data_IF_538333833058
#
_entry.id   IF_538333833058
#
_cell.length_a   1.000
_cell.length_b   1.000
_cell.length_c   1.000
_cell.angle_alpha   90.00
_cell.angle_beta   90.00
_cell.angle_gamma   90.00
#
_symmetry.space_group_name_H-M   'P 1'
#
loop_
_entity.id
_entity.type
_entity.pdbx_description
1 polymer ?
#
# COMPACT_ATOMS: atom_id res chain seq x y z
N UNK A 1 2.48 -16.95 -19.32
CA UNK A 1 1.60 -16.87 -18.53
C UNK A 1 2.49 -17.15 -17.34
N UNK A 2 1.95 -16.20 -16.29
CA UNK A 2 2.88 -16.61 -14.47
C UNK A 2 1.98 -17.51 -14.07
N UNK A 3 3.22 -18.75 -13.90
CA UNK A 3 2.92 -19.81 -13.31
C UNK A 3 1.69 -20.09 -12.10
N UNK A 4 0.97 -21.41 -12.63
CA UNK A 4 0.63 -22.34 -11.78
C UNK A 4 1.38 -22.17 -10.23
N UNK A 5 0.81 -22.05 -9.07
CA UNK A 5 1.80 -22.23 -8.32
C UNK A 5 2.37 -22.96 -8.18
N UNK A 6 3.92 -23.46 -7.65
CA UNK A 6 4.01 -24.61 -7.09
C UNK A 6 3.08 -26.12 -6.42
N UNK A 7 2.68 -26.77 -6.72
CA UNK A 7 2.12 -27.80 -6.26
C UNK A 7 2.43 -27.73 -4.57
N UNK A 8 3.58 -27.58 -4.28
CA UNK A 8 3.63 -27.52 -2.69
C UNK A 8 3.03 -26.14 -1.94
N UNK A 9 3.46 -25.28 -2.71
CA UNK A 9 2.70 -23.93 -2.29
C UNK A 9 1.71 -23.71 -2.77
N UNK A 10 0.86 -24.04 -3.60
CA UNK A 10 -0.78 -24.48 -3.56
C UNK A 10 -1.34 -24.93 -2.24
N UNK A 11 -0.55 -26.06 -2.25
CA UNK A 11 -1.19 -26.92 -0.76
C UNK A 11 -0.83 -25.87 0.38
N UNK A 12 0.52 -25.63 0.60
CA UNK A 12 0.49 -24.28 1.77
C UNK A 12 -0.41 -23.34 1.84
N UNK A 13 -0.56 -22.83 0.41
CA UNK A 13 -1.71 -21.81 0.74
C UNK A 13 -3.20 -21.83 1.21
N UNK A 14 -3.39 -23.26 0.26
CA UNK A 14 -4.73 -24.23 0.63
C UNK A 14 -4.78 -24.69 2.34
N UNK A 15 -3.50 -24.72 3.23
CA UNK A 15 -3.77 -25.12 4.28
C UNK A 15 -4.07 -23.78 5.03
N UNK A 16 -3.33 -22.55 4.75
CA UNK A 16 -3.16 -21.56 5.23
C UNK A 16 -4.32 -20.83 5.34
N UNK A 17 -5.24 -21.04 4.30
CA UNK A 17 -6.55 -20.70 3.81
C UNK A 17 -7.37 -21.11 4.64
N UNK A 18 -7.58 -22.38 5.05
CA UNK A 18 -8.22 -23.22 6.26
C UNK A 18 -8.07 -23.39 7.81
N UNK A 19 -6.58 -22.69 7.94
CA UNK A 19 -6.05 -22.29 9.23
C UNK A 19 -7.05 -20.84 9.83
N UNK A 20 -7.19 -20.37 8.62
CA UNK A 20 -7.65 -18.88 8.30
C UNK A 20 -9.21 -18.48 8.54
N UNK A 21 -9.96 -19.50 7.88
CA UNK A 21 -10.97 -19.86 7.86
C UNK A 21 -11.42 -20.43 9.36
N UNK A 22 -10.72 -21.13 10.12
CA UNK A 22 -10.82 -21.35 11.19
C UNK A 22 -11.07 -20.22 12.35
N UNK A 23 -9.73 -19.68 12.29
CA UNK A 23 -9.32 -18.25 12.90
C UNK A 23 -10.87 -17.57 12.34
N UNK A 24 -11.11 -17.17 11.67
CA UNK A 24 -12.31 -16.20 11.38
C UNK A 24 -13.59 -16.44 11.72
N UNK A 25 -14.01 -17.72 11.52
CA UNK A 25 -15.38 -18.22 12.44
C UNK A 25 -15.58 -17.48 14.14
N UNK A 26 -13.98 -18.30 14.37
CA UNK A 26 -13.89 -18.27 16.13
C UNK A 26 -13.87 -16.50 16.36
N UNK A 27 -12.77 -15.50 15.37
CA UNK A 27 -12.84 -14.31 15.91
C UNK A 27 -14.65 -13.69 15.39
N UNK A 28 -14.91 -14.16 14.37
CA UNK A 28 -16.24 -13.69 13.82
C UNK A 28 -17.44 -13.63 14.93
N UNK A 29 -17.58 -15.21 15.55
CA UNK A 29 -18.14 -15.79 16.65
C UNK A 29 -18.36 -15.33 18.09
N UNK A 30 -16.95 -14.57 18.01
CA UNK A 30 -16.60 -13.56 19.40
C UNK A 30 -17.17 -12.17 19.79
N UNK A 31 -16.87 -11.81 17.92
CA UNK A 31 -17.33 -10.50 17.86
C UNK A 31 -18.46 -10.29 17.85
N UNK A 32 -19.32 -11.47 17.25
CA UNK A 32 -20.95 -10.88 17.50
C UNK A 32 -21.53 -11.63 18.94
N UNK A 33 -20.89 -12.10 19.52
CA UNK A 33 -20.91 -12.39 21.18
C UNK A 33 -20.84 -11.26 22.02
N UNK A 34 -19.97 -10.74 21.86
CA UNK A 34 -19.67 -9.01 22.28
C UNK A 34 -20.72 -8.28 21.87
N UNK A 35 -20.68 -7.84 20.57
CA UNK A 35 -21.65 -6.81 19.94
C UNK A 35 -23.17 -7.33 20.49
N UNK A 36 -23.62 -8.16 20.60
CA UNK A 36 -24.58 -9.25 20.94
C UNK A 36 -25.04 -8.90 22.68
N UNK A 37 -24.12 -8.84 23.33
CA UNK A 37 -23.65 -8.55 25.05
C UNK A 37 -24.34 -7.04 25.03
N UNK A 38 -23.57 -6.34 24.28
CA UNK A 38 -23.49 -4.92 24.39
C UNK A 38 -25.09 -3.98 24.20
N UNK A 39 -25.19 -4.87 22.65
CA UNK A 39 -26.88 -4.38 22.44
C UNK A 39 -28.29 -5.26 23.34
N UNK A 40 -27.85 -6.42 23.79
CA UNK A 40 -28.14 -6.77 25.06
C UNK A 40 -28.62 -5.68 26.22
N UNK A 41 -27.32 -5.41 26.63
CA UNK A 41 -27.28 -4.62 27.89
C UNK A 41 -27.88 -3.14 27.40
N UNK A 42 -27.58 -2.55 26.09
CA UNK A 42 -28.06 -1.32 25.84
C UNK A 42 -29.82 -1.04 25.65
N UNK A 43 -30.25 -2.56 25.70
CA UNK A 43 -31.87 -2.49 25.40
C UNK A 43 -32.49 -2.60 26.78
N UNK A 44 -31.82 -3.64 27.83
CA UNK A 44 -32.14 -3.54 29.13
C UNK A 44 -31.66 -2.45 30.09
N UNK A 45 -30.78 -1.85 29.69
CA UNK A 45 -30.41 -0.44 30.42
C UNK A 45 -31.16 0.89 29.88
N UNK A 46 -31.53 1.18 28.61
CA UNK A 46 -31.74 2.11 27.82
C UNK A 46 -32.83 2.21 27.34
N UNK A 47 -33.55 1.07 26.75
CA UNK A 47 -35.07 1.08 26.28
C UNK A 47 -36.09 0.69 27.09
N UNK A 48 -35.56 -0.48 27.91
CA UNK A 48 -36.91 -1.09 28.51
C UNK A 48 -37.26 0.09 29.78
N UNK A 49 -36.82 1.35 30.40
CA UNK A 49 -37.08 1.96 31.11
C UNK A 49 -38.08 3.07 30.69
N UNK A 50 -37.30 3.39 29.50
CA UNK A 50 -38.30 4.12 28.81
C UNK A 50 -39.50 3.60 28.15
N UNK A 51 -39.55 2.54 28.18
CA UNK A 51 -40.86 1.99 27.96
C UNK A 51 -41.87 1.87 29.21
N UNK A 52 -41.14 1.62 30.41
CA UNK A 52 -42.14 1.52 31.78
C UNK A 52 -42.52 3.39 32.11
N UNK A 53 -41.94 4.18 31.09
CA UNK A 53 -42.43 5.55 31.23
C UNK A 53 -41.82 6.09 32.07
N UNK A 54 -40.32 5.91 32.36
CA UNK A 54 -39.54 6.68 33.07
C UNK A 54 -38.80 7.44 32.10
N UNK A 55 -38.88 8.36 31.27
CA UNK A 55 -37.78 9.33 30.82
C UNK A 55 -36.65 9.55 31.45
N UNK A 56 -35.09 9.10 31.48
CA UNK A 56 -33.82 9.41 31.99
C UNK A 56 -32.93 9.86 30.72
N UNK A 57 -32.81 11.47 30.55
CA UNK A 57 -31.50 11.33 29.50
C UNK A 57 -30.61 10.11 29.66
N UNK A 58 -30.40 9.55 30.74
CA UNK A 58 -29.39 8.13 30.74
C UNK A 58 -29.39 7.52 30.14
N UNK A 59 -30.77 6.95 29.57
CA UNK A 59 -31.17 5.48 29.02
C UNK A 59 -30.83 5.77 27.91
N UNK A 60 -30.95 7.03 26.82
CA UNK A 60 -30.62 7.50 25.27
C UNK A 60 -28.88 7.48 25.13
N UNK A 61 -28.09 8.11 26.42
CA UNK A 61 -26.83 8.40 26.39
C UNK A 61 -26.56 7.05 26.01
N UNK A 62 -27.11 5.91 26.92
CA UNK A 62 -26.26 4.26 27.22
C UNK A 62 -26.22 3.88 26.02
N UNK A 63 -27.74 3.76 25.44
CA UNK A 63 -27.96 3.59 24.08
C UNK A 63 -27.13 3.96 22.67
N UNK A 64 -26.87 5.19 22.71
CA UNK A 64 -26.25 5.38 21.76
C UNK A 64 -24.38 5.50 22.31
N UNK A 65 -24.15 5.40 23.57
CA UNK A 65 -22.56 5.02 23.85
C UNK A 65 -22.77 3.78 23.39
N UNK A 66 -23.49 2.48 23.54
CA UNK A 66 -23.50 1.20 23.15
C UNK A 66 -23.17 1.05 21.63
N UNK A 67 -24.12 1.47 20.95
CA UNK A 67 -24.02 1.57 19.31
C UNK A 67 -22.65 1.78 18.83
N UNK A 68 -21.93 3.47 19.67
CA UNK A 68 -20.59 4.04 18.78
C UNK A 68 -19.51 2.80 19.46
N UNK A 69 -19.54 1.86 20.76
CA UNK A 69 -18.80 1.00 21.45
C UNK A 69 -19.10 -0.55 20.34
N UNK A 70 -19.71 -0.82 19.67
CA UNK A 70 -20.51 -2.31 19.03
C UNK A 70 -19.77 -1.63 17.61
N UNK A 71 -19.75 -0.33 17.20
CA UNK A 71 -19.07 -0.13 15.46
C UNK A 71 -18.00 0.33 16.02
N UNK A 72 -17.42 0.38 16.83
CA UNK A 72 -15.79 0.74 17.38
C UNK A 72 -15.15 -0.29 17.22
N UNK A 73 -15.79 -1.68 18.31
CA UNK A 73 -15.07 -3.23 18.16
C UNK A 73 -15.63 -3.53 16.83
N UNK A 74 -16.26 -3.30 15.89
CA UNK A 74 -16.68 -4.26 14.62
C UNK A 74 -15.17 -3.90 13.78
N UNK A 75 -14.93 -2.39 13.87
CA UNK A 75 -13.93 -1.53 13.36
C UNK A 75 -12.58 -1.88 13.73
N UNK A 76 -12.19 -2.63 14.74
CA UNK A 76 -11.32 -2.89 15.41
C UNK A 76 -10.77 -4.35 15.29
N UNK A 77 -12.19 -5.34 15.10
CA UNK A 77 -12.10 -6.62 15.13
C UNK A 77 -12.02 -6.42 13.51
N UNK A 78 -12.01 -5.93 12.47
CA UNK A 78 -11.72 -5.59 10.93
C UNK A 78 -10.35 -6.03 10.72
N UNK A 79 -9.73 -4.69 10.99
CA UNK A 79 -8.50 -4.05 11.15
C UNK A 79 -7.55 -5.55 11.52
N UNK A 80 -8.01 -6.01 12.99
CA UNK A 80 -7.44 -7.03 13.31
C UNK A 80 -7.03 -8.53 11.98
N UNK A 81 -8.14 -8.64 11.93
CA UNK A 81 -8.24 -9.61 10.48
C UNK A 81 -7.71 -9.40 9.54
N UNK A 82 -7.65 -8.40 8.84
CA UNK A 82 -6.73 -8.12 7.99
C UNK A 82 -5.23 -8.22 8.18
N UNK A 83 -4.69 -7.29 8.92
CA UNK A 83 -3.48 -7.95 9.75
C UNK A 83 -3.12 -8.60 9.60
N UNK A 84 -3.84 -9.84 10.28
CA UNK A 84 -3.77 -11.12 10.53
C UNK A 84 -3.14 -12.09 9.08
N UNK A 85 -4.23 -11.55 8.38
CA UNK A 85 -4.53 -12.32 6.74
C UNK A 85 -3.11 -11.90 5.88
N UNK A 86 -3.01 -10.46 6.44
CA UNK A 86 -1.63 -10.10 5.63
C UNK A 86 -0.03 -10.66 6.26
N UNK A 87 -0.29 -11.39 7.48
CA UNK A 87 1.29 -11.91 8.28
C UNK A 87 0.99 -13.26 7.93
N UNK A 88 -0.18 -14.11 7.37
CA UNK A 88 -0.14 -15.51 7.14
C UNK A 88 -0.38 -15.19 5.31
N UNK A 89 -0.42 -14.78 4.73
CA UNK A 89 -0.25 -14.38 3.41
C UNK A 89 1.10 -14.24 3.08
N UNK A 90 1.56 -12.71 3.51
CA UNK A 90 2.25 -12.16 2.45
C UNK A 90 3.64 -12.89 2.63
N UNK A 91 4.09 -13.75 3.70
CA UNK A 91 5.37 -14.39 3.60
C UNK A 91 4.97 -15.45 2.48
N UNK A 92 4.45 -16.18 2.53
CA UNK A 92 3.82 -17.35 1.96
C UNK A 92 4.00 -16.99 0.36
N UNK A 93 3.53 -15.99 -0.41
CA UNK A 93 3.83 -15.67 -1.37
C UNK A 93 5.36 -15.16 -1.31
N UNK A 94 5.82 -14.51 -0.61
CA UNK A 94 6.91 -14.24 -0.83
C UNK A 94 7.87 -15.11 -1.09
N UNK A 95 7.51 -16.00 -0.72
CA UNK A 95 8.66 -17.48 -0.63
C UNK A 95 8.19 -17.90 -2.03
N UNK A 96 7.19 -18.22 -2.25
CA UNK A 96 6.55 -18.84 -4.08
C UNK A 96 7.21 -17.99 -4.83
N UNK A 97 6.76 -16.44 -4.55
CA UNK A 97 8.11 -15.82 -5.96
C UNK A 97 9.76 -16.11 -5.97
N UNK A 98 10.07 -16.29 -4.63
CA UNK A 98 11.18 -16.70 -4.36
C UNK A 98 11.86 -15.42 -4.68
N UNK A 99 13.56 -15.13 -4.22
CA UNK A 99 14.40 -14.18 -3.73
C UNK A 99 13.98 -13.23 -2.77
N UNK A 100 12.83 -13.47 -2.01
CA UNK A 100 12.65 -12.16 -1.49
C UNK A 100 12.17 -13.03 0.20
N UNK A 101 12.26 -11.51 0.96
CA UNK A 101 12.49 -12.14 2.28
C UNK A 101 11.52 -10.90 3.33
N UNK A 102 10.45 -11.45 3.53
CA UNK A 102 8.97 -10.91 3.83
C UNK A 102 9.23 -10.29 5.54
N UNK A 103 9.05 -8.99 6.12
CA UNK A 103 9.17 -8.42 7.24
C UNK A 103 7.90 -7.38 7.05
N UNK A 104 7.30 -8.20 8.14
CA UNK A 104 5.89 -7.66 8.22
C UNK A 104 6.07 -7.05 9.77
N UNK A 105 5.23 -5.82 10.22
CA UNK A 105 4.70 -5.04 11.20
C UNK A 105 4.76 -6.01 12.19
N UNK A 106 5.28 -5.88 13.57
CA UNK A 106 5.05 -6.87 14.48
C UNK A 106 3.64 -6.66 15.97
N UNK A 107 3.31 -5.20 15.49
CA UNK A 107 2.34 -4.40 16.55
C UNK A 107 0.60 -5.09 16.00
N UNK A 108 -0.13 -4.98 16.85
CA UNK A 108 -1.85 -5.18 16.81
C UNK A 108 -2.25 -2.85 16.93
N UNK A 109 -3.44 -3.57 16.53
CA UNK A 109 -3.99 -2.15 16.14
C UNK A 109 -4.46 -1.57 17.26
N UNK A 110 -4.30 -1.78 18.62
CA UNK A 110 -4.52 -1.04 19.60
C UNK A 110 -3.51 0.43 19.61
N UNK A 111 -2.10 -0.01 19.15
CA UNK A 111 -1.09 1.01 19.00
C UNK A 111 -1.46 1.71 17.40
N UNK A 112 -2.55 1.63 16.44
CA UNK A 112 -2.49 2.10 15.12
C UNK A 112 -3.29 3.44 15.76
N UNK A 113 -4.10 3.94 17.03
CA UNK A 113 -4.55 4.68 17.43
C UNK A 113 -3.36 5.82 17.83
N UNK A 114 -2.06 5.65 18.08
CA UNK A 114 -0.80 6.21 18.53
C UNK A 114 -0.39 6.50 17.40
N UNK A 115 -0.28 6.48 15.81
CA UNK A 115 0.45 6.43 15.10
C UNK A 115 2.40 6.82 14.99
N UNK A 116 2.20 8.17 16.29
CA UNK A 116 3.65 8.93 16.28
C UNK A 116 3.95 8.23 17.19
N UNK A 117 3.40 7.58 18.22
CA UNK A 117 4.38 6.25 18.98
C UNK A 117 5.05 5.16 18.41
N UNK A 118 3.76 4.88 17.23
CA UNK A 118 3.92 3.37 16.51
C UNK A 118 5.36 3.45 15.65
N UNK A 119 6.24 4.48 14.75
CA UNK A 119 6.68 5.01 13.73
C UNK A 119 8.93 4.76 14.67
N UNK A 120 8.38 4.96 16.15
CA UNK A 120 9.28 5.21 16.76
C UNK A 120 10.68 3.84 17.44
N UNK A 121 9.12 2.61 17.50
CA UNK A 121 9.07 0.95 18.32
C UNK A 121 9.49 -0.13 17.09
N UNK A 122 9.32 0.10 16.08
CA UNK A 122 9.46 -0.91 14.97
C UNK A 122 10.35 -0.65 13.66
N UNK A 123 12.15 -1.08 14.06
CA UNK A 123 13.31 -0.65 13.54
C UNK A 123 13.16 -2.08 12.22
N UNK A 124 12.32 -3.23 12.08
CA UNK A 124 12.50 -4.13 11.15
C UNK A 124 11.54 -3.76 9.89
N UNK A 125 10.91 -2.93 10.16
CA UNK A 125 9.95 -2.61 9.47
C UNK A 125 10.25 -0.91 8.41
N UNK A 126 10.98 -0.31 9.42
CA UNK A 126 11.42 0.79 8.95
C UNK A 126 12.22 0.94 7.13
N UNK A 127 11.27 1.53 6.25
CA UNK A 127 11.62 1.66 5.14
C UNK A 127 11.86 3.04 5.13
N UNK A 128 13.16 3.67 4.80
CA UNK A 128 13.49 4.93 4.35
C UNK A 128 12.22 5.95 3.24
N UNK A 129 11.38 6.16 3.88
CA UNK A 129 9.99 6.96 2.99
C UNK A 129 11.15 8.55 3.03
N UNK A 130 11.99 9.03 2.91
CA UNK A 130 12.13 10.74 3.23
C UNK A 130 12.64 10.50 1.36
N UNK A 131 13.12 9.76 1.03
CA UNK A 131 13.21 9.72 -0.20
C UNK A 131 12.73 10.01 -1.27
N UNK A 132 11.03 8.93 -1.10
CA UNK A 132 9.80 9.43 -1.72
C UNK A 132 9.11 10.54 -1.40
N UNK A 133 9.45 10.79 -0.45
CA UNK A 133 8.48 12.35 -0.01
C UNK A 133 9.38 13.23 -0.83
N UNK A 134 10.67 12.99 -0.72
CA UNK A 134 11.41 14.52 -1.31
C UNK A 134 11.68 14.15 -2.80
N UNK A 135 11.15 13.29 -3.12
CA UNK A 135 11.09 12.84 -4.89
C UNK A 135 9.27 13.61 -5.25
N UNK A 136 8.39 13.75 -4.13
CA UNK A 136 7.30 13.89 -4.44
C UNK A 136 6.34 12.50 -4.91
N UNK A 137 7.04 11.15 -4.73
CA UNK A 137 6.58 9.98 -5.12
C UNK A 137 5.35 9.85 -3.99
N UNK A 138 4.74 10.29 -3.11
CA UNK A 138 4.17 10.33 -1.75
C UNK A 138 4.08 11.90 -1.33
N UNK A 139 2.49 12.15 -1.54
CA UNK A 139 2.07 13.32 -0.82
C UNK A 139 2.61 13.40 1.01
N UNK A 140 3.77 14.12 1.31
CA UNK A 140 3.71 14.08 2.74
C UNK A 140 2.35 14.78 3.83
N UNK A 141 2.05 13.97 4.62
CA UNK A 141 0.70 13.65 5.15
C UNK A 141 1.44 13.11 6.95
N UNK A 142 -0.14 13.41 7.45
CA UNK A 142 0.20 13.58 9.03
C UNK A 142 0.37 12.26 9.75
N UNK A 143 0.47 11.12 9.10
CA UNK A 143 1.31 10.02 9.75
C UNK A 143 1.12 8.67 8.32
N UNK A 144 2.09 8.20 8.73
CA UNK A 144 2.90 7.67 7.12
C UNK A 144 3.64 6.08 7.80
N UNK A 145 3.34 5.05 7.27
CA UNK A 145 4.23 3.87 7.70
C UNK A 145 3.93 2.54 6.83
N UNK A 146 4.61 1.92 6.97
CA UNK A 146 4.94 1.12 6.25
C UNK A 146 4.63 -0.36 7.15
N UNK A 147 3.28 -1.26 6.46
CA UNK A 147 2.60 -2.16 6.68
C UNK A 147 3.38 -3.58 6.96
N UNK A 148 3.39 -4.07 5.90
CA UNK A 148 4.66 -4.99 5.46
C UNK A 148 5.78 -4.08 4.26
N UNK A 149 7.30 -4.98 4.40
CA UNK A 149 8.48 -5.11 3.74
C UNK A 149 9.17 -6.23 3.03
N UNK A 150 9.09 -6.39 1.81
CA UNK A 150 9.66 -6.84 1.44
C UNK A 150 10.96 -6.32 0.42
N UNK A 151 12.04 -7.65 1.04
CA UNK A 151 13.62 -7.06 0.67
C UNK A 151 14.29 -8.41 -0.25
N UNK A 152 14.51 -8.35 -1.05
CA UNK A 152 14.95 -9.25 -1.98
C UNK A 152 16.05 -9.07 -3.12
N UNK A 153 16.40 -9.78 -3.97
CA UNK A 153 17.66 -9.89 -5.07
C UNK A 153 16.71 -10.56 -6.27
N UNK A 154 17.11 -9.98 -7.42
CA UNK A 154 16.62 -10.84 -8.53
C UNK A 154 17.64 -10.36 -9.74
N UNK A 155 18.22 -11.19 -10.62
CA UNK A 155 19.02 -10.94 -11.46
C UNK A 155 19.91 -10.11 -10.90
N UNK A 156 20.76 -10.29 -9.64
CA UNK A 156 22.11 -9.48 -9.07
C UNK A 156 21.73 -8.06 -8.91
N UNK A 157 20.05 -7.80 -9.33
CA UNK A 157 19.68 -6.42 -8.37
C UNK A 157 18.96 -6.46 -7.20
N UNK A 158 19.59 -6.30 -5.95
CA UNK A 158 18.71 -5.83 -4.85
C UNK A 158 17.71 -4.80 -5.10
N UNK A 159 16.45 -5.17 -4.14
CA UNK A 159 15.27 -4.25 -4.36
C UNK A 159 15.30 -4.20 -2.95
N UNK A 160 13.83 -3.43 -2.42
CA UNK A 160 13.27 -3.06 -1.53
C UNK A 160 11.54 -2.69 -2.05
N UNK A 161 10.57 -3.68 -1.63
CA UNK A 161 9.22 -3.58 -1.76
C UNK A 161 8.40 -3.58 -0.40
N UNK A 162 7.86 -1.93 0.33
CA UNK A 162 7.25 -1.87 0.84
C UNK A 162 5.69 -1.07 0.30
N UNK A 163 4.85 -1.66 1.13
CA UNK A 163 3.31 -1.30 1.26
C UNK A 163 3.13 -0.28 2.57
N UNK A 164 2.98 1.00 1.86
CA UNK A 164 2.94 2.21 2.62
C UNK A 164 1.75 2.75 2.75
N UNK A 165 0.80 3.03 3.81
CA UNK A 165 0.03 3.15 4.53
C UNK A 165 -0.18 5.28 5.12
N UNK A 166 -1.17 5.95 4.48
CA UNK A 166 -0.76 7.15 4.81
C UNK A 166 -2.35 7.59 5.64
N UNK A 167 -2.29 8.65 6.49
CA UNK A 167 -3.48 9.00 6.97
C UNK A 167 -3.61 10.41 7.45
N UNK A 168 -4.34 11.15 6.90
CA UNK A 168 -4.88 12.46 6.91
C UNK A 168 -5.75 13.03 7.70
N UNK A 169 -6.42 13.82 8.05
CA UNK A 169 -7.59 14.66 9.19
C UNK A 169 -7.72 15.95 7.82
N UNK A 170 -8.75 15.42 7.30
CA UNK A 170 -8.91 16.45 7.00
C UNK A 170 -9.65 18.24 7.13
N UNK A 171 -9.19 18.83 7.18
CA UNK A 171 -9.23 20.19 7.77
C UNK A 171 -10.70 21.01 7.31
N UNK A 172 -11.66 20.75 9.11
CA UNK A 172 -13.51 20.78 8.42
C UNK A 172 -13.50 20.33 9.70
N UNK A 173 -14.92 20.74 10.01
CA UNK A 173 -16.03 20.61 11.47
C UNK A 173 -16.52 18.91 11.64
N UNK A 174 -15.83 17.95 10.94
CA UNK A 174 -16.00 16.42 10.54
C UNK A 174 -14.65 15.76 10.94
N UNK A 175 -14.15 15.08 11.85
CA UNK A 175 -12.89 14.28 11.67
C UNK A 175 -13.12 13.02 11.22
N UNK A 176 -13.12 13.48 9.60
CA UNK A 176 -13.15 12.46 8.79
C UNK A 176 -11.76 12.15 8.74
N UNK A 177 -10.74 11.24 9.14
CA UNK A 177 -9.86 10.55 8.48
C UNK A 177 -9.66 9.84 7.26
N UNK A 178 -9.21 10.69 6.26
CA UNK A 178 -8.67 9.25 5.06
C UNK A 178 -7.44 9.08 4.81
N UNK A 179 -7.00 8.26 4.34
CA UNK A 179 -6.51 6.66 4.14
C UNK A 179 -5.90 6.45 2.49
N UNK A 180 -5.06 6.67 2.70
CA UNK A 180 -4.32 6.05 1.05
C UNK A 180 -3.72 4.87 1.25
N UNK A 181 -3.50 3.71 0.51
CA UNK A 181 -2.56 2.80 0.29
C UNK A 181 -1.80 2.99 -0.70
N UNK A 182 -0.39 2.60 -0.76
CA UNK A 182 0.45 3.01 -1.91
C UNK A 182 1.75 1.28 -1.90
N UNK A 183 2.06 0.96 -3.17
CA UNK A 183 3.64 0.18 -3.07
C UNK A 183 4.44 1.07 -3.44
N UNK A 184 5.63 0.94 -3.07
CA UNK A 184 6.96 1.61 -3.22
C UNK A 184 7.82 0.51 -3.34
N UNK A 185 8.41 0.64 -4.40
CA UNK A 185 9.23 -0.17 -4.78
C UNK A 185 11.06 0.65 -5.09
N UNK A 186 12.28 0.30 -4.78
CA UNK A 186 13.05 0.88 -4.80
C UNK A 186 14.19 -0.15 -5.33
N UNK A 187 14.68 -0.04 -6.25
CA UNK A 187 15.72 -1.37 -6.90
C UNK A 187 16.67 -0.42 -7.27
N UNK A 188 18.21 -0.96 -6.76
CA UNK A 188 19.46 -0.66 -7.00
C UNK A 188 19.89 -0.78 -8.80
N UNK A 189 20.44 0.73 -9.09
CA UNK A 189 20.94 0.51 -10.59
C UNK A 189 22.14 0.27 -10.34
N UNK A 190 22.33 -0.60 -11.48
CA UNK A 190 24.13 -0.91 -11.62
C UNK A 190 25.07 0.65 -12.36
N UNK A 191 24.31 1.04 -12.49
CA UNK A 191 25.13 2.44 -13.31
C UNK A 191 25.80 3.36 -12.25
N UNK A 192 26.28 4.31 -11.78
CA UNK A 192 26.38 5.21 -11.50
C UNK A 192 25.74 6.46 -11.62
N UNK A 193 24.96 7.66 -10.89
CA UNK A 193 24.60 8.84 -11.35
C UNK A 193 24.29 9.77 -10.40
N UNK A 194 24.33 10.80 -10.14
CA UNK A 194 23.89 11.42 -9.65
C UNK A 194 22.87 12.58 -9.70
N UNK A 195 22.38 13.28 -10.60
CA UNK A 195 21.36 13.40 -10.95
C UNK A 195 19.42 12.76 -10.33
N UNK A 196 18.99 13.73 -10.93
CA UNK A 196 17.41 13.64 -9.99
C UNK A 196 16.93 13.44 -10.95
N UNK A 197 15.85 12.26 -11.57
CA UNK A 197 14.55 12.18 -12.30
C UNK A 197 13.47 11.99 -12.23
N UNK A 198 12.35 12.49 -12.52
CA UNK A 198 11.33 12.26 -11.99
C UNK A 198 9.80 11.74 -12.98
N UNK A 199 9.48 10.89 -12.97
CA UNK A 199 8.73 10.62 -13.96
C UNK A 199 7.37 10.40 -13.56
N UNK A 200 6.03 10.94 -14.27
CA UNK A 200 4.95 10.72 -13.73
C UNK A 200 3.84 10.83 -15.14
N UNK A 201 2.68 10.35 -14.66
CA UNK A 201 1.64 10.26 -15.66
C UNK A 201 1.39 11.35 -16.14
N UNK A 202 1.41 11.51 -17.31
CA UNK A 202 0.60 13.12 -17.52
C UNK A 202 -0.61 13.48 -17.63
N UNK A 203 -1.18 14.22 -17.07
CA UNK A 203 -2.48 14.93 -16.73
C UNK A 203 -2.60 15.70 -15.34
N UNK A 204 -1.54 16.72 -15.15
CA UNK A 204 -1.74 17.52 -14.17
C UNK A 204 -1.33 17.02 -12.74
N UNK A 205 -0.47 15.87 -12.83
CA UNK A 205 0.08 15.19 -11.50
C UNK A 205 0.65 15.93 -10.75
N UNK A 206 2.05 16.80 -12.50
CA UNK A 206 3.20 17.65 -11.67
C UNK A 206 2.45 19.08 -11.26
N UNK A 207 1.38 19.28 -11.38
CA UNK A 207 1.01 20.56 -10.93
C UNK A 207 0.32 20.18 -9.35
N UNK A 208 -0.26 18.71 -9.09
CA UNK A 208 -0.44 18.12 -7.98
C UNK A 208 0.41 18.06 -7.11
N UNK A 209 1.52 17.86 -7.36
CA UNK A 209 2.99 17.39 -6.80
C UNK A 209 3.90 19.01 -6.44
N UNK A 210 3.68 19.79 -7.59
CA UNK A 210 4.01 21.30 -7.21
C UNK A 210 3.44 22.19 -5.78
N UNK A 211 1.90 21.64 -5.72
CA UNK A 211 1.14 22.28 -4.59
C UNK A 211 1.70 21.43 -3.09
N UNK A 212 2.93 20.62 -3.39
CA UNK A 212 3.42 19.56 -2.01
C UNK A 212 4.95 19.66 -2.07
N UNK A 213 5.85 20.53 -2.67
CA UNK A 213 7.02 20.28 -2.80
C UNK A 213 7.78 21.04 -2.02
N UNK A 214 8.65 19.78 -1.91
CA UNK A 214 10.20 20.33 -0.85
C UNK A 214 10.78 21.39 -1.57
N UNK A 215 11.46 22.21 -1.32
CA UNK A 215 12.77 22.86 -1.92
C UNK A 215 13.48 22.57 -2.81
N UNK A 216 14.32 21.38 -3.14
CA UNK A 216 14.44 20.10 -3.88
C UNK A 216 14.01 19.82 -4.81
N UNK A 217 12.48 19.95 -5.14
CA UNK A 217 12.07 19.38 -6.08
C UNK A 217 11.46 20.83 -7.17
N UNK A 218 11.24 21.97 -6.34
CA UNK A 218 12.02 23.76 -7.06
C UNK A 218 12.70 23.40 -8.04
N UNK A 219 13.57 22.78 -7.26
CA UNK A 219 14.99 23.09 -8.38
C UNK A 219 14.60 22.20 -9.61
N UNK A 220 13.99 20.73 -10.12
CA UNK A 220 13.89 19.90 -10.70
C UNK A 220 12.52 20.68 -11.95
N UNK A 221 11.71 21.38 -11.06
CA UNK A 221 9.87 21.38 -11.24
C UNK A 221 10.11 23.05 -11.75
N UNK A 222 10.98 23.60 -11.71
CA UNK A 222 11.05 25.68 -11.82
C UNK A 222 12.44 25.88 -12.15
N UNK A 223 12.85 24.59 -13.17
CA UNK A 223 13.32 25.04 -14.91
C UNK A 223 12.46 24.81 -15.75
N UNK A 224 12.95 26.46 -16.39
CA UNK A 224 11.35 26.88 -17.57
C UNK A 224 11.53 26.32 -18.60
N UNK A 225 12.50 25.54 -18.83
CA UNK A 225 12.98 24.65 -20.08
C UNK A 225 11.84 23.26 -20.15
N UNK A 226 11.18 23.23 -20.36
CA UNK A 226 10.03 22.45 -20.47
C UNK A 226 9.72 20.72 -20.32
N UNK A 227 9.41 20.09 -19.94
CA UNK A 227 9.07 18.32 -20.23
C UNK A 227 10.01 18.25 -20.97
N UNK A 228 11.41 17.20 -20.45
CA UNK A 228 12.23 16.46 -21.41
C UNK A 228 11.72 15.41 -22.66
N UNK A 229 11.59 16.17 -23.65
CA UNK A 229 10.94 14.34 -24.73
C UNK A 229 12.69 13.73 -24.94
N UNK A 230 12.28 12.83 -24.37
CA UNK A 230 14.14 11.80 -24.32
C UNK A 230 13.99 11.52 -26.29
N UNK A 231 15.12 12.45 -26.57
CA UNK A 231 15.61 11.77 -28.08
C UNK A 231 15.67 10.48 -28.43
N UNK A 232 14.56 9.59 -28.34
CA UNK A 232 14.68 7.83 -28.78
C UNK A 232 12.99 7.32 -28.76
N UNK A 233 13.00 6.49 -29.36
CA UNK A 233 11.85 6.23 -29.97
C UNK A 233 10.33 5.15 -29.17
N UNK A 234 10.47 6.21 -28.12
CA UNK A 234 9.26 5.58 -27.31
C UNK A 234 8.23 6.41 -26.84
N UNK A 235 7.24 6.40 -28.27
CA UNK A 235 5.83 7.18 -28.46
C UNK A 235 5.16 7.05 -27.19
N UNK A 236 4.89 5.16 -27.12
CA UNK A 236 3.92 4.71 -26.15
C UNK A 236 4.14 5.74 -24.70
N UNK A 237 5.25 5.69 -24.33
CA UNK A 237 5.80 6.18 -22.97
C UNK A 237 6.03 7.90 -22.91
N UNK A 238 6.42 8.61 -24.15
CA UNK A 238 6.14 9.79 -24.16
C UNK A 238 4.48 10.04 -24.02
N UNK A 239 3.21 9.48 -24.56
CA UNK A 239 2.06 9.92 -24.71
C UNK A 239 1.35 9.78 -22.74
N UNK A 240 2.06 9.10 -22.27
CA UNK A 240 1.72 8.48 -20.76
C UNK A 240 2.56 9.06 -19.47
N UNK A 241 3.72 9.55 -20.02
CA UNK A 241 4.25 10.14 -19.12
C UNK A 241 5.54 11.42 -19.37
N UNK A 242 5.86 12.23 -18.71
CA UNK A 242 6.39 13.31 -18.32
C UNK A 242 7.90 13.13 -17.80
N UNK A 243 8.64 13.22 -18.08
CA UNK A 243 9.71 13.39 -17.66
C UNK A 243 10.57 14.83 -17.55
N UNK A 244 10.95 14.82 -15.96
CA UNK A 244 11.63 16.20 -15.54
C UNK A 244 12.99 15.18 -15.07
N UNK A 245 14.05 16.15 -15.36
CA UNK A 245 15.65 16.02 -14.62
C UNK A 245 16.44 17.27 -14.03
N UNK A 246 16.88 17.06 -13.31
CA UNK A 246 18.13 18.06 -13.70
C UNK A 246 19.38 18.14 -14.39
N UNK A 247 19.44 16.90 -15.08
CA UNK A 247 20.78 16.62 -15.93
C UNK A 247 19.81 15.84 -17.47
N UNK A 248 19.68 16.87 -18.12
CA UNK A 248 18.91 16.02 -19.81
C UNK A 248 19.83 14.95 -20.02
N UNK A 249 20.85 14.78 -19.85
CA UNK A 249 22.17 13.89 -20.75
C UNK A 249 22.24 12.67 -19.71
N UNK A 250 22.13 12.84 -18.62
CA UNK A 250 21.54 11.39 -17.51
C UNK A 250 20.40 11.25 -17.63
N UNK A 251 19.17 11.80 -17.61
CA UNK A 251 18.06 11.18 -18.08
C UNK A 251 18.15 10.49 -19.32
N UNK A 252 18.41 10.62 -20.43
CA UNK A 252 18.39 10.27 -21.55
C UNK A 252 19.21 8.65 -21.72
N UNK A 253 20.69 8.62 -20.46
CA UNK A 253 21.15 7.52 -20.29
C UNK A 253 20.57 6.31 -19.46
N UNK A 254 20.18 7.14 -18.57
CA UNK A 254 18.82 6.13 -17.23
C UNK A 254 17.37 5.82 -17.63
N UNK A 255 16.58 6.40 -18.68
CA UNK A 255 15.85 6.08 -18.98
C UNK A 255 15.45 5.53 -20.53
N UNK A 256 16.39 4.47 -20.35
CA UNK A 256 16.46 2.83 -21.28
C UNK A 256 15.37 2.61 -22.06
N UNK A 257 15.28 1.90 -23.35
CA UNK A 257 14.39 1.24 -23.84
C UNK A 257 13.48 0.70 -22.39
N UNK A 258 14.17 -0.25 -22.19
CA UNK A 258 13.72 -1.33 -20.78
C UNK A 258 13.05 -0.68 -19.73
N UNK A 259 13.98 0.52 -19.61
CA UNK A 259 12.90 1.19 -18.11
C UNK A 259 11.71 1.49 -18.85
N UNK A 260 11.52 2.58 -19.67
CA UNK A 260 10.24 3.16 -20.79
C UNK A 260 9.15 1.63 -20.73
N UNK A 261 9.75 1.07 -21.72
CA UNK A 261 8.59 -0.53 -21.48
C UNK A 261 8.16 -1.03 -20.31
N UNK A 262 8.87 -1.04 -19.63
CA UNK A 262 8.66 -1.76 -18.29
C UNK A 262 7.91 -1.06 -17.36
N UNK A 263 7.85 0.89 -17.76
CA UNK A 263 6.95 1.12 -16.93
C UNK A 263 5.53 1.62 -17.69
N UNK A 264 5.62 1.59 -19.15
CA UNK A 264 4.34 1.29 -19.89
C UNK A 264 3.78 -0.02 -19.37
N UNK A 265 4.24 -0.60 -19.23
CA UNK A 265 3.74 -2.33 -18.84
C UNK A 265 2.81 -2.53 -17.62
N UNK A 266 3.77 -1.74 -16.62
CA UNK A 266 3.39 -1.67 -15.49
C UNK A 266 1.82 -0.62 -15.18
N UNK A 267 1.92 0.78 -16.10
CA UNK A 267 0.68 1.78 -16.39
C UNK A 267 -0.65 1.14 -17.05
N UNK A 268 0.02 0.06 -17.96
CA UNK A 268 -1.17 -0.65 -18.75
C UNK A 268 -2.04 -1.79 -18.11
N UNK A 269 -0.83 -2.66 -17.15
CA UNK A 269 -1.44 -3.38 -16.13
C UNK A 269 -2.78 -2.68 -15.28
N UNK A 270 -2.56 -1.52 -14.93
CA UNK A 270 -2.75 -0.43 -13.70
C UNK A 270 -3.51 0.68 -14.19
N UNK A 271 -4.64 0.87 -15.02
CA UNK A 271 -4.83 2.50 -15.95
C UNK A 271 -5.55 3.25 -14.81
N UNK A 272 -5.84 2.31 -13.84
CA UNK A 272 -6.63 3.75 -13.07
C UNK A 272 -6.25 3.75 -11.83
N UNK A 273 -4.60 3.26 -12.01
CA UNK A 273 -4.20 3.93 -10.83
C UNK A 273 -2.89 5.17 -10.91
N UNK A 274 -2.47 5.58 -10.00
CA UNK A 274 -1.23 6.78 -10.80
C UNK A 274 0.41 5.43 -10.58
N UNK A 275 1.21 5.78 -11.71
CA UNK A 275 2.16 5.24 -11.48
C UNK A 275 3.11 6.68 -11.77
N UNK A 276 4.35 6.81 -10.31
CA UNK A 276 4.96 7.89 -10.43
C UNK A 276 6.51 7.21 -10.29
N UNK A 277 7.70 7.40 -10.91
CA UNK A 277 9.07 6.97 -10.81
C UNK A 277 10.00 8.02 -10.62
N UNK A 278 11.12 7.44 -9.89
CA UNK A 278 12.07 8.50 -9.96
C UNK A 278 13.36 7.77 -9.83
N UNK A 279 14.43 8.80 -10.36
CA UNK A 279 16.03 8.01 -10.23
C UNK A 279 16.66 9.11 -8.84
N UNK A 280 16.95 8.42 -7.75
CA UNK A 280 17.50 9.16 -6.76
C UNK A 280 18.39 8.16 -5.98
N UNK A 281 19.72 8.84 -5.76
CA UNK A 281 20.92 7.94 -4.91
C UNK A 281 21.39 6.54 -5.00
N UNK A 282 21.18 6.81 -6.56
CA UNK A 282 21.59 4.90 -6.86
C UNK A 282 20.50 4.11 -7.50
N UNK A 283 19.16 4.75 -7.15
CA UNK A 283 18.21 3.82 -6.94
C UNK A 283 16.88 4.54 -7.92
N UNK A 284 16.43 3.12 -8.55
CA UNK A 284 14.88 3.32 -9.10
C UNK A 284 13.69 3.34 -8.12
N UNK A 285 13.00 4.11 -7.57
CA UNK A 285 12.08 4.57 -6.99
C UNK A 285 11.02 4.48 -7.56
N UNK A 286 9.38 3.86 -7.14
CA UNK A 286 8.37 3.51 -7.93
C UNK A 286 7.66 3.47 -7.16
N UNK A 287 6.70 4.24 -6.87
CA UNK A 287 5.52 4.66 -6.22
C UNK A 287 3.99 4.13 -7.00
N UNK A 288 3.07 2.90 -6.69
CA UNK A 288 1.77 2.40 -7.45
C UNK A 288 1.41 2.96 -6.51
N UNK A 289 0.38 3.98 -6.99
CA UNK A 289 -1.29 3.93 -5.94
C UNK A 289 -1.61 3.14 -5.71
N UNK A 290 -1.95 2.21 -4.60
CA UNK A 290 -3.02 0.87 -4.28
C UNK A 290 -4.74 1.43 -4.53
N UNK A 291 -5.67 0.89 -5.06
CA UNK A 291 -7.01 0.71 -5.10
C UNK A 291 -7.30 0.67 -3.62
N UNK A 292 -6.75 -0.27 -2.32
CA UNK A 292 -6.63 0.05 -1.13
C UNK A 292 -5.67 -1.06 -0.87
N UNK A 293 -5.88 -1.45 0.29
CA UNK A 293 -5.40 -2.11 0.63
C UNK A 293 -5.13 -3.51 0.46
N UNK A 294 -3.99 -4.24 0.37
CA UNK A 294 -3.47 -5.21 -0.38
C UNK A 294 -4.49 -6.56 -0.08
N UNK A 295 -4.93 -6.64 0.76
CA UNK A 295 -6.14 -7.34 1.28
C UNK A 295 -7.54 -6.60 1.60
N UNK A 296 -8.04 -5.92 0.68
CA UNK A 296 -8.95 -4.73 0.82
C UNK A 296 -10.42 -5.85 1.47
N UNK A 297 -10.59 -6.84 1.53
CA UNK A 297 -11.45 -7.32 0.75
C UNK A 297 -11.69 -9.01 1.80
N UNK A 298 -10.57 -9.02 2.41
CA UNK A 298 -10.73 -9.58 3.72
C UNK A 298 -11.39 -9.53 4.85
N UNK A 299 -12.64 -9.21 4.75
CA UNK A 299 -13.47 -8.69 5.92
C UNK A 299 -13.74 -10.32 6.47
N UNK A 300 -13.66 -9.89 7.98
CA UNK A 300 -14.21 -10.64 9.37
C UNK A 300 -15.36 -11.79 8.71
N UNK A 301 -16.33 -11.36 8.51
CA UNK A 301 -17.70 -12.09 7.71
C UNK A 301 -17.85 -12.87 6.22
N UNK A 302 -16.77 -12.30 5.81
CA UNK A 302 -16.53 -12.61 4.34
C UNK A 302 -15.77 -14.33 4.21
N UNK A 303 -16.15 -14.98 3.56
CA UNK A 303 -15.28 -16.93 3.28
C UNK A 303 -13.82 -16.21 3.28
N UNK A 304 -13.05 -17.35 3.91
CA UNK A 304 -11.66 -16.97 3.39
C UNK A 304 -11.39 -17.61 1.99
N UNK A 305 -12.81 -18.31 0.99
CA UNK A 305 -12.31 -18.53 -0.27
C UNK A 305 -12.67 -17.12 -1.09
N UNK A 306 -13.27 -16.01 -0.84
CA UNK A 306 -13.32 -15.21 -1.53
C UNK A 306 -11.63 -14.19 -1.45
N UNK A 307 -10.83 -14.87 -0.48
CA UNK A 307 -9.26 -14.28 -0.69
C UNK A 307 -8.64 -14.77 -1.92
N UNK A 308 -9.42 -16.14 -2.06
CA UNK A 308 -8.40 -16.57 -3.40
C UNK A 308 -8.29 -15.94 -4.69
N UNK A 309 -9.53 -14.84 -5.03
CA UNK A 309 -9.09 -14.03 -6.09
C UNK A 309 -8.40 -13.04 -5.93
N UNK A 310 -8.80 -12.53 -4.58
CA UNK A 310 -7.59 -11.16 -4.18
C UNK A 310 -6.03 -11.71 -4.43
N UNK A 311 -5.89 -12.92 -3.82
CA UNK A 311 -4.36 -13.59 -3.90
C UNK A 311 -3.58 -13.56 -5.16
N UNK A 312 -4.05 -13.70 -6.06
CA UNK A 312 -3.80 -13.92 -7.82
C UNK A 312 -3.31 -11.92 -7.76
N UNK A 313 -4.36 -10.77 -7.42
CA UNK A 313 -3.62 -9.66 -7.51
C UNK A 313 -2.82 -9.09 -6.76
N UNK A 314 -3.09 -9.85 -5.48
CA UNK A 314 -1.81 -9.42 -4.82
C UNK A 314 -0.33 -9.80 -5.21
N UNK A 315 -0.20 -11.33 -5.80
CA UNK A 315 0.81 -12.13 -6.18
C UNK A 315 1.19 -10.92 -7.89
N UNK A 316 0.55 -10.50 -8.28
CA UNK A 316 0.53 -9.66 -9.80
C UNK A 316 1.23 -8.61 -8.88
N UNK A 317 0.82 -8.01 -8.21
CA UNK A 317 1.61 -6.89 -7.08
C UNK A 317 2.80 -6.90 -6.25
N UNK A 318 2.96 -8.10 -6.12
CA UNK A 318 4.31 -8.99 -5.34
C UNK A 318 4.72 -9.24 -6.50
N UNK A 319 5.29 -9.58 -7.75
CA UNK A 319 5.94 -10.05 -9.09
C UNK A 319 6.54 -8.49 -9.57
N UNK A 320 5.99 -7.20 -9.44
CA UNK A 320 5.96 -6.42 -9.67
C UNK A 320 7.89 -5.61 -9.93
N UNK A 321 8.43 -6.14 -8.44
CA UNK A 321 10.40 -5.98 -8.68
C UNK A 321 10.57 -6.99 -9.60
N UNK A 322 10.26 -8.45 -9.46
CA UNK A 322 10.97 -9.31 -10.77
C UNK A 322 10.68 -8.86 -12.07
N UNK A 323 9.27 -8.74 -12.75
CA UNK A 323 9.17 -7.97 -13.68
C UNK A 323 9.79 -6.91 -14.30
N UNK A 324 9.74 -5.65 -13.35
CA UNK A 324 10.31 -4.78 -13.45
C UNK A 324 12.27 -4.51 -13.75
N UNK A 325 12.54 -5.21 -13.21
CA UNK A 325 13.79 -5.60 -13.11
C UNK A 325 13.59 -7.04 -14.43
N UNK A 326 13.35 -7.61 -14.77
CA UNK A 326 13.26 -8.62 -16.09
C UNK A 326 13.55 -7.78 -17.16
N UNK A 327 12.72 -6.58 -17.17
CA UNK A 327 12.70 -5.43 -18.50
C UNK A 327 13.88 -4.76 -17.88
N UNK A 328 14.43 -4.47 -17.05
CA UNK A 328 15.73 -3.40 -16.96
C UNK A 328 16.37 -4.53 -17.66
N UNK A 329 16.39 -5.52 -17.64
CA UNK A 329 17.16 -6.41 -18.45
C UNK A 329 16.97 -6.84 -19.85
N UNK A 330 16.41 -6.18 -20.44
CA UNK A 330 16.14 -6.27 -21.79
C UNK A 330 15.27 -7.93 -21.75
N UNK A 331 14.66 -8.16 -20.85
CA UNK A 331 13.84 -10.05 -21.23
C UNK A 331 12.55 -9.82 -20.40
N UNK A 332 11.35 -9.64 -21.50
CA UNK A 332 10.01 -9.16 -21.04
C UNK A 332 9.61 -10.78 -19.82
N UNK A 333 9.17 -10.60 -19.23
CA UNK A 333 8.71 -11.57 -18.50
C UNK A 333 7.76 -12.97 -18.93
N UNK A 334 7.86 -13.98 -18.67
CA UNK A 334 7.56 -15.38 -19.14
C UNK A 334 5.56 -15.27 -18.61
#
# INVERSE_FOLDING_TARGET
MPGDLPQAAAVRLSQAIDALETQRRRAAEATVVICGQIVVLALVWGVAPIARGHWSPGGIFTAAAAMLGARFLLGLSENLWRSTANRIVVPILAETLGGMTARLRSRGPALDLLPAIGALLDPDVLFDLDPAFELGLLPRRSANWADWRLDGEHRSLAFTMAAVVQRWNTAGNKPASRRSDHVLLSIVVPVPFQGRILIARDGGVFETIADHLTPLLDTVLSRPDSPQRLQAPYEAFEHRFTVRADDPDEAQRLVTAAVAEGLVAIDEAHPDRSVRAAFHRGRLWLALDLAGPMLQQARLFDPASAMLAQLRAVLDELSLPHRLIDHLHGRPPA
#
